data_IF_846735321461
#
_entry.id   IF_846735321461
#
_cell.length_a   1.000
_cell.length_b   1.000
_cell.length_c   1.000
_cell.angle_alpha   90.00
_cell.angle_beta   90.00
_cell.angle_gamma   90.00
#
_symmetry.space_group_name_H-M   'P 1'
#
loop_
_entity.id
_entity.type
_entity.pdbx_description
1 polymer ?
#
# COMPACT_ATOMS: atom_id res chain seq x y z
N UNK A 1 3.23 46.46 13.48
CA UNK A 1 4.22 45.14 13.32
C UNK A 1 4.54 44.31 14.61
N UNK A 2 5.04 43.23 14.31
CA UNK A 2 4.87 41.97 15.56
C UNK A 2 6.27 42.35 15.97
N UNK A 3 6.95 42.85 17.11
CA UNK A 3 8.26 43.44 17.30
C UNK A 3 8.54 41.92 17.79
N UNK A 4 8.01 40.99 18.41
CA UNK A 4 9.23 39.18 18.50
C UNK A 4 9.52 38.80 17.36
N UNK A 5 8.81 39.01 16.07
CA UNK A 5 9.07 38.56 15.16
C UNK A 5 10.09 39.42 14.23
N UNK A 6 10.12 40.54 14.35
CA UNK A 6 10.82 41.77 13.32
C UNK A 6 12.30 41.28 14.29
N UNK A 7 12.61 41.00 15.73
CA UNK A 7 13.76 40.67 16.41
C UNK A 7 14.25 38.96 16.43
N UNK A 8 13.27 38.44 16.26
CA UNK A 8 13.70 36.75 15.57
C UNK A 8 13.87 36.81 14.37
N UNK A 9 13.31 37.60 13.31
CA UNK A 9 14.23 37.42 12.18
C UNK A 9 15.72 38.07 11.93
N UNK A 10 15.78 39.03 12.15
CA UNK A 10 17.24 39.42 12.80
C UNK A 10 18.11 38.94 13.08
N UNK A 11 17.18 37.55 14.48
CA UNK A 11 18.64 37.27 15.17
C UNK A 11 18.81 35.83 14.45
N UNK A 12 18.32 35.19 13.42
CA UNK A 12 18.35 34.26 12.60
C UNK A 12 19.26 33.92 11.49
N UNK A 13 19.21 35.70 10.87
CA UNK A 13 20.59 35.67 9.88
C UNK A 13 21.92 36.41 10.72
N UNK A 14 22.22 36.81 12.02
CA UNK A 14 23.01 37.38 12.69
C UNK A 14 23.95 36.41 13.15
N UNK A 15 24.69 36.44 12.45
CA UNK A 15 26.38 35.50 13.32
C UNK A 15 26.69 36.14 14.25
N UNK A 16 26.77 35.31 15.38
CA UNK A 16 27.52 35.23 16.66
C UNK A 16 28.96 35.88 16.49
N UNK A 17 29.10 36.36 17.41
CA UNK A 17 30.81 37.06 17.47
C UNK A 17 31.63 35.85 17.46
N UNK A 18 31.06 35.27 18.54
CA UNK A 18 31.44 33.35 19.05
C UNK A 18 31.53 32.73 17.71
N UNK A 19 32.75 31.72 17.23
CA UNK A 19 32.50 30.84 16.02
C UNK A 19 31.85 29.66 16.59
N UNK A 20 31.97 29.55 17.76
CA UNK A 20 31.72 28.34 18.36
C UNK A 20 29.87 27.90 18.07
N UNK A 21 29.68 28.90 18.93
CA UNK A 21 27.95 29.17 18.56
C UNK A 21 27.63 28.91 17.01
N UNK A 22 27.97 29.74 16.04
CA UNK A 22 27.72 29.51 14.88
C UNK A 22 27.71 28.16 14.32
N UNK A 23 29.15 27.17 14.73
CA UNK A 23 29.17 26.15 14.86
C UNK A 23 27.73 25.10 15.41
N UNK A 24 27.49 25.27 16.71
CA UNK A 24 26.48 24.66 17.49
C UNK A 24 25.01 24.83 16.58
N UNK A 25 24.87 26.23 16.06
CA UNK A 25 24.09 26.25 15.18
C UNK A 25 23.83 25.82 14.02
N UNK A 26 24.70 25.99 13.55
CA UNK A 26 24.89 24.95 11.94
C UNK A 26 24.71 23.68 12.13
N UNK A 27 25.11 22.79 12.61
CA UNK A 27 25.34 21.53 12.84
C UNK A 27 23.85 20.98 13.68
N UNK A 28 23.13 22.00 14.67
CA UNK A 28 21.40 21.81 14.34
C UNK A 28 20.66 22.18 13.19
N UNK A 29 21.14 23.07 12.45
CA UNK A 29 20.56 23.16 11.20
C UNK A 29 20.16 21.73 10.14
N UNK A 30 21.42 21.68 10.12
CA UNK A 30 21.67 20.58 9.66
C UNK A 30 20.90 19.48 9.59
N UNK A 31 20.93 18.86 11.16
CA UNK A 31 20.24 17.47 11.69
C UNK A 31 18.70 18.17 11.39
N UNK A 32 17.96 19.31 11.52
CA UNK A 32 16.66 19.41 10.88
C UNK A 32 16.59 18.75 9.45
N UNK A 33 17.56 19.64 8.78
CA UNK A 33 17.60 19.73 7.75
C UNK A 33 17.20 17.61 6.94
N UNK A 34 18.64 16.55 7.59
CA UNK A 34 18.42 15.80 7.19
C UNK A 34 17.52 14.75 7.79
N UNK A 35 16.64 15.28 9.18
CA UNK A 35 15.91 14.89 9.87
C UNK A 35 14.37 14.78 8.40
N UNK A 36 14.03 16.34 8.51
CA UNK A 36 13.21 16.04 7.57
C UNK A 36 12.90 15.38 5.91
N UNK A 37 14.57 15.68 5.56
CA UNK A 37 14.49 14.46 4.27
C UNK A 37 14.61 13.43 4.03
N UNK A 38 14.72 12.08 5.62
CA UNK A 38 14.92 10.93 5.70
C UNK A 38 13.49 10.69 5.78
N UNK A 39 12.55 11.67 6.83
CA UNK A 39 11.19 11.11 7.23
C UNK A 39 10.70 11.34 5.33
N UNK A 40 10.57 11.94 4.65
CA UNK A 40 10.17 12.51 3.59
C UNK A 40 10.45 11.53 2.59
N UNK A 41 11.78 10.99 2.32
CA UNK A 41 12.01 10.15 1.70
C UNK A 41 11.55 8.74 2.15
N UNK A 42 11.68 8.47 3.31
CA UNK A 42 11.22 7.05 3.88
C UNK A 42 9.45 6.97 3.43
N UNK A 43 8.93 7.79 3.75
CA UNK A 43 7.20 7.75 3.63
C UNK A 43 6.71 7.72 2.42
N UNK A 44 7.58 8.08 1.10
CA UNK A 44 7.77 8.55 -0.17
C UNK A 44 7.98 6.60 -0.96
N UNK A 45 9.15 6.42 -0.45
CA UNK A 45 9.53 4.83 -0.69
C UNK A 45 8.36 3.71 -0.29
N UNK A 46 7.69 4.15 1.17
CA UNK A 46 6.76 3.27 1.67
C UNK A 46 5.20 3.51 0.69
N UNK A 47 4.81 4.54 -0.08
CA UNK A 47 3.97 4.97 -0.31
C UNK A 47 3.79 4.13 -1.77
N UNK A 48 5.30 4.51 -2.36
CA UNK A 48 5.81 3.69 -3.61
C UNK A 48 5.57 2.39 -3.60
N UNK A 49 6.14 1.69 -2.46
CA UNK A 49 5.86 0.31 -2.20
C UNK A 49 4.79 -0.05 -2.36
N UNK A 50 3.56 0.33 -1.24
CA UNK A 50 2.28 0.18 -1.34
C UNK A 50 1.60 0.16 -2.22
N UNK A 51 1.56 1.35 -3.19
CA UNK A 51 1.36 1.05 -4.44
C UNK A 51 1.64 0.10 -5.38
N UNK A 52 3.00 -0.20 -5.53
CA UNK A 52 3.40 -1.42 -6.22
C UNK A 52 2.97 -2.73 -5.72
N UNK A 53 3.05 -3.15 -4.52
CA UNK A 53 2.50 -4.20 -3.80
C UNK A 53 0.64 -4.52 -4.51
N UNK A 54 0.05 -3.24 -4.03
CA UNK A 54 -1.15 -2.80 -4.19
C UNK A 54 -1.59 -3.59 -5.48
N UNK A 55 -0.96 -3.09 -6.48
CA UNK A 55 -1.23 -2.96 -7.86
C UNK A 55 -0.91 -4.28 -8.48
N UNK A 56 -0.50 -5.53 -7.58
CA UNK A 56 -0.82 -7.24 -8.34
C UNK A 56 -2.39 -7.44 -7.87
N UNK A 57 -2.86 -6.79 -6.50
CA UNK A 57 -4.05 -7.66 -6.48
C UNK A 57 -5.01 -6.43 -7.31
N UNK A 58 -4.97 -5.55 -8.11
CA UNK A 58 -5.79 -4.76 -8.81
C UNK A 58 -5.72 -5.60 -9.93
N UNK A 59 -4.98 -6.35 -10.28
CA UNK A 59 -4.77 -7.51 -11.80
C UNK A 59 -5.68 -8.45 -10.98
N UNK A 60 -5.22 -9.19 -9.85
CA UNK A 60 -5.72 -10.57 -9.55
C UNK A 60 -6.83 -10.84 -8.79
N UNK A 61 -7.74 -9.89 -8.44
CA UNK A 61 -8.53 -10.00 -7.78
C UNK A 61 -9.81 -8.33 -7.92
N UNK A 62 -11.01 -9.06 -8.29
CA UNK A 62 -12.43 -7.50 -8.45
C UNK A 62 -12.21 -6.47 -7.88
N UNK A 63 -13.26 -5.76 -8.14
CA UNK A 63 -13.21 -4.68 -7.53
C UNK A 63 -14.23 -4.68 -6.08
N UNK A 64 -15.24 -5.65 -6.72
CA UNK A 64 -16.23 -6.37 -5.95
C UNK A 64 -16.22 -7.82 -6.18
N UNK A 65 -16.43 -8.82 -5.04
CA UNK A 65 -16.33 -10.42 -5.12
C UNK A 65 -17.86 -10.65 -4.65
N UNK A 66 -19.05 -11.41 -5.23
CA UNK A 66 -20.08 -11.66 -4.64
C UNK A 66 -20.16 -13.13 -3.73
N UNK A 67 -19.98 -13.32 -3.01
CA UNK A 67 -20.05 -14.86 -2.37
C UNK A 67 -21.31 -15.91 -1.72
N UNK A 68 -21.70 -16.57 -1.75
CA UNK A 68 -22.69 -16.83 -0.40
C UNK A 68 -21.96 -16.82 0.38
N UNK A 69 -22.90 -16.27 1.58
CA UNK A 69 -22.20 -16.39 2.69
C UNK A 69 -22.19 -17.76 3.73
N UNK A 70 -23.46 -18.63 3.39
CA UNK A 70 -22.65 -20.25 3.90
C UNK A 70 -23.19 -20.78 2.58
N UNK A 71 -22.04 -22.32 2.37
CA UNK A 71 -22.51 -23.03 1.52
C UNK A 71 -21.12 -22.15 0.20
N UNK A 72 -20.59 -23.37 -0.98
CA UNK A 72 -19.77 -23.15 -1.76
C UNK A 72 -19.66 -22.74 -3.07
N UNK A 73 -21.66 -22.86 -3.55
CA UNK A 73 -22.15 -22.18 -4.93
C UNK A 73 -23.37 -22.25 -4.65
N UNK A 74 -23.92 -21.26 -5.74
CA UNK A 74 -25.45 -21.21 -5.80
C UNK A 74 -25.79 -20.96 -7.49
N UNK A 75 -26.87 -21.24 -8.19
CA UNK A 75 -27.85 -20.84 -9.30
C UNK A 75 -27.40 -19.51 -9.68
N UNK A 76 -26.86 -19.16 -10.91
CA UNK A 76 -26.91 -17.87 -11.36
C UNK A 76 -27.83 -17.88 -12.34
N UNK A 77 -29.35 -17.26 -11.63
CA UNK A 77 -30.28 -17.35 -11.97
C UNK A 77 -30.60 -16.05 -12.86
N UNK A 78 -31.37 -15.81 -13.69
CA UNK A 78 -32.11 -14.69 -14.45
C UNK A 78 -32.79 -13.82 -13.31
N UNK A 79 -32.56 -13.77 -12.19
CA UNK A 79 -32.88 -12.44 -11.26
C UNK A 79 -31.57 -12.23 -11.28
N UNK A 80 -30.39 -12.68 -10.40
CA UNK A 80 -29.36 -12.61 -10.21
C UNK A 80 -28.93 -11.34 -11.55
N UNK A 81 -29.04 -12.20 -12.58
CA UNK A 81 -28.80 -11.73 -13.98
C UNK A 81 -29.55 -9.92 -14.13
N UNK A 82 -30.79 -10.02 -14.38
CA UNK A 82 -31.38 -8.81 -14.52
C UNK A 82 -31.05 -7.50 -13.25
N UNK A 83 -30.21 -8.26 -11.81
CA UNK A 83 -30.00 -7.14 -11.20
C UNK A 83 -28.81 -6.59 -11.10
N UNK A 84 -27.77 -7.19 -11.63
CA UNK A 84 -26.66 -6.75 -12.04
C UNK A 84 -26.13 -5.77 -13.35
N UNK A 85 -27.74 -6.32 -13.98
CA UNK A 85 -27.46 -5.27 -15.54
C UNK A 85 -28.27 -4.28 -15.44
N UNK A 86 -29.11 -3.86 -14.22
CA UNK A 86 -29.76 -3.25 -13.98
C UNK A 86 -29.44 -2.13 -12.93
N UNK A 87 -28.00 -2.54 -12.48
CA UNK A 87 -26.95 -1.61 -11.27
C UNK A 87 -26.38 -0.62 -12.13
N UNK A 88 -26.24 0.74 -12.12
CA UNK A 88 -25.58 1.68 -12.47
C UNK A 88 -23.91 1.59 -11.60
N UNK A 89 -23.31 1.82 -12.63
CA UNK A 89 -21.83 1.80 -12.03
C UNK A 89 -21.26 0.69 -12.70
N UNK A 90 -21.75 -1.03 -12.50
CA UNK A 90 -20.59 -2.25 -13.11
C UNK A 90 -20.40 -2.01 -14.40
N UNK A 91 -19.64 -1.98 -14.41
CA UNK A 91 -18.66 -2.30 -15.95
C UNK A 91 -19.02 -3.26 -16.28
N UNK A 92 -18.33 -4.17 -16.15
CA UNK A 92 -18.50 -5.92 -16.13
C UNK A 92 -18.50 -7.02 -15.16
N UNK A 93 -19.25 -8.00 -15.77
CA UNK A 93 -18.96 -9.12 -14.34
C UNK A 93 -18.62 -9.64 -15.17
N UNK A 94 -17.92 -10.64 -14.16
CA UNK A 94 -17.59 -12.66 -14.79
C UNK A 94 -18.28 -13.03 -13.74
N UNK A 95 -18.62 -14.75 -14.00
CA UNK A 95 -18.68 -15.96 -13.53
C UNK A 95 -17.56 -16.45 -13.14
N UNK A 96 -17.74 -16.98 -11.45
CA UNK A 96 -16.37 -17.56 -10.93
C UNK A 96 -16.65 -18.57 -10.32
N UNK A 97 -15.58 -20.05 -10.68
CA UNK A 97 -15.76 -21.05 -9.75
C UNK A 97 -14.88 -21.58 -9.09
N UNK A 98 -14.40 -21.90 -7.90
CA UNK A 98 -13.15 -21.80 -6.93
C UNK A 98 -13.29 -22.65 -6.32
N UNK A 99 -12.21 -23.58 -6.40
CA UNK A 99 -12.35 -25.22 -5.20
C UNK A 99 -10.98 -25.31 -5.15
N UNK A 100 -10.71 -26.17 -3.90
CA UNK A 100 -9.20 -26.35 -4.17
C UNK A 100 -9.32 -27.71 -4.71
N UNK A 101 -8.15 -28.14 -5.01
CA UNK A 101 -8.39 -29.30 -6.04
C UNK A 101 -6.93 -29.85 -5.22
N UNK A 102 -6.42 -31.42 -6.10
CA UNK A 102 -5.31 -31.90 -5.92
C UNK A 102 -4.57 -31.54 -7.09
N UNK A 103 -3.46 -31.43 -7.68
CA UNK A 103 -2.82 -31.54 -8.92
C UNK A 103 -1.76 -32.92 -9.21
N UNK A 104 -2.16 -33.01 -9.73
CA UNK A 104 -1.30 -34.51 -10.51
C UNK A 104 -0.47 -33.98 -11.90
N UNK A 105 0.83 -34.05 -12.28
CA UNK A 105 1.46 -34.54 -13.25
C UNK A 105 2.93 -35.21 -13.15
N UNK A 106 3.18 -35.92 -13.67
CA UNK A 106 4.75 -36.98 -13.80
C UNK A 106 4.70 -37.22 -12.91
N UNK A 107 4.36 -37.89 -11.73
CA UNK A 107 3.80 -38.28 -10.53
C UNK A 107 3.98 -37.19 -9.37
N UNK A 108 4.18 -36.43 -9.51
CA UNK A 108 3.88 -35.26 -8.21
C UNK A 108 2.76 -34.58 -8.39
N UNK A 109 2.53 -34.43 -6.98
CA UNK A 109 2.11 -33.82 -6.42
C UNK A 109 1.29 -32.74 -5.94
N UNK A 110 0.33 -31.94 -6.15
CA UNK A 110 0.07 -30.15 -5.17
C UNK A 110 -1.32 -30.03 -5.17
N UNK A 111 -1.17 -29.19 -3.49
CA UNK A 111 -2.39 -28.69 -3.98
C UNK A 111 -2.80 -27.19 -3.77
N UNK A 112 -3.66 -27.02 -5.10
CA UNK A 112 -3.95 -25.68 -5.19
C UNK A 112 -5.13 -26.01 -5.28
N UNK A 113 -5.78 -24.31 -5.84
CA UNK A 113 -7.12 -23.92 -6.04
C UNK A 113 -6.85 -24.01 -7.88
N UNK A 114 -8.15 -24.53 -8.06
CA UNK A 114 -8.79 -24.50 -9.37
C UNK A 114 -9.38 -23.07 -9.57
N UNK A 115 -9.52 -22.01 -10.96
CA UNK A 115 -10.36 -21.32 -11.02
C UNK A 115 -10.95 -21.60 -12.12
N UNK A 116 -12.16 -21.49 -12.30
CA UNK A 116 -12.94 -21.53 -13.81
C UNK A 116 -13.50 -20.20 -14.28
N UNK A 117 -13.14 -19.31 -15.05
CA UNK A 117 -13.47 -18.23 -15.06
C UNK A 117 -14.20 -18.33 -16.68
N UNK A 118 -15.34 -17.13 -16.85
CA UNK A 118 -15.68 -16.83 -18.16
C UNK A 118 -15.16 -16.40 -18.73
N UNK A 119 -15.46 -16.08 -20.19
CA UNK A 119 -14.78 -14.74 -21.35
C UNK A 119 -14.41 -13.40 -20.93
N UNK A 120 -15.58 -12.87 -19.74
CA UNK A 120 -15.42 -11.92 -19.52
C UNK A 120 -14.55 -11.70 -18.38
N UNK A 121 -13.87 -12.33 -17.66
CA UNK A 121 -12.85 -12.11 -16.97
C UNK A 121 -12.04 -11.34 -17.22
N UNK A 122 -11.37 -11.37 -18.05
CA UNK A 122 -10.00 -10.79 -18.58
C UNK A 122 -10.60 -8.99 -18.39
N UNK A 123 -11.91 -8.81 -18.61
CA UNK A 123 -12.45 -7.30 -18.50
C UNK A 123 -12.74 -7.07 -17.22
N UNK A 124 -12.71 -7.64 -16.27
CA UNK A 124 -12.93 -7.56 -14.80
C UNK A 124 -11.64 -7.72 -14.50
N UNK A 125 -10.81 -8.46 -13.98
CA UNK A 125 -9.57 -8.93 -13.99
C UNK A 125 -8.39 -8.89 -14.83
N UNK A 126 -7.32 -8.57 -15.00
CA UNK A 126 -5.97 -8.37 -16.19
C UNK A 126 -5.37 -9.30 -16.21
N UNK A 127 -5.33 -11.09 -15.63
CA UNK A 127 -4.91 -11.89 -15.54
C UNK A 127 -3.97 -11.94 -17.09
N UNK A 128 -4.89 -12.25 -18.20
CA UNK A 128 -4.15 -12.40 -19.07
C UNK A 128 -2.86 -11.56 -19.56
N UNK A 129 -2.77 -10.18 -18.55
CA UNK A 129 -1.52 -9.49 -18.61
C UNK A 129 -0.12 -9.99 -18.00
N UNK A 130 -0.83 -11.08 -17.24
CA UNK A 130 0.33 -11.64 -17.01
C UNK A 130 1.14 -13.23 -17.28
N UNK A 131 0.88 -13.65 -18.29
CA UNK A 131 1.25 -14.68 -19.15
C UNK A 131 2.34 -13.96 -19.95
N UNK A 132 3.41 -14.95 -19.03
CA UNK A 132 4.76 -15.11 -19.77
C UNK A 132 5.40 -16.03 -20.90
N UNK A 133 4.66 -17.00 -20.45
CA UNK A 133 4.63 -18.56 -21.52
C UNK A 133 3.39 -18.65 -22.19
N UNK A 134 3.27 -18.89 -22.86
CA UNK A 134 1.90 -19.39 -23.67
C UNK A 134 0.89 -18.12 -24.14
N UNK A 135 -0.53 -19.00 -23.66
CA UNK A 135 -1.79 -17.43 -24.49
C UNK A 135 -2.65 -17.98 -22.89
N UNK A 136 -3.21 -17.14 -22.29
CA UNK A 136 -4.25 -17.27 -22.00
C UNK A 136 -5.17 -18.37 -22.00
N UNK A 137 -6.51 -18.46 -21.71
CA UNK A 137 -7.41 -19.13 -21.91
C UNK A 137 -8.28 -18.88 -23.58
N UNK A 138 -8.65 -19.70 -24.16
CA UNK A 138 -9.29 -19.53 -25.50
C UNK A 138 -10.24 -20.55 -25.52
N UNK A 139 -11.71 -20.36 -25.51
CA UNK A 139 -12.70 -21.37 -26.39
C UNK A 139 -12.42 -22.74 -27.20
N UNK A 140 -11.16 -22.00 -27.94
CA UNK A 140 -10.86 -23.24 -29.21
C UNK A 140 -10.12 -24.47 -28.58
N UNK A 141 -9.81 -24.07 -27.44
CA UNK A 141 -9.22 -24.82 -26.39
C UNK A 141 -9.75 -25.04 -25.50
N UNK A 142 -10.73 -26.35 -25.19
CA UNK A 142 -11.77 -25.86 -23.78
C UNK A 142 -11.29 -27.04 -22.55
N UNK A 143 -9.99 -27.61 -22.95
CA UNK A 143 -9.49 -28.29 -22.34
C UNK A 143 -8.18 -27.81 -22.18
N UNK A 144 -7.76 -26.38 -22.14
CA UNK A 144 -6.89 -25.60 -21.94
C UNK A 144 -6.82 -25.46 -20.09
N UNK A 145 -5.89 -24.87 -19.53
CA UNK A 145 -5.07 -24.60 -18.35
C UNK A 145 -4.22 -23.76 -18.61
N UNK A 146 -4.19 -22.31 -17.63
CA UNK A 146 -3.34 -21.62 -17.48
C UNK A 146 -2.98 -21.68 -15.83
N UNK A 147 -1.45 -21.93 -15.95
CA UNK A 147 -0.79 -22.71 -14.46
C UNK A 147 -0.10 -21.40 -13.94
N UNK A 148 0.16 -21.28 -12.47
CA UNK A 148 0.68 -20.33 -11.80
C UNK A 148 2.36 -20.77 -12.23
N UNK A 149 3.08 -19.61 -12.14
CA UNK A 149 4.57 -20.10 -12.32
C UNK A 149 5.01 -21.26 -10.45
N UNK A 150 4.57 -20.65 -10.01
CA UNK A 150 4.85 -21.53 -8.77
C UNK A 150 4.49 -23.10 -9.22
N UNK A 151 3.37 -23.32 -9.07
CA UNK A 151 2.41 -24.53 -8.99
C UNK A 151 3.40 -25.44 -10.89
N UNK A 152 3.62 -24.57 -11.91
CA UNK A 152 4.62 -25.18 -13.42
C UNK A 152 6.31 -25.86 -11.99
N UNK A 153 6.27 -24.53 -11.70
CA UNK A 153 7.96 -25.23 -11.06
C UNK A 153 7.86 -26.40 -10.35
N UNK A 154 6.47 -26.51 -9.16
CA UNK A 154 6.10 -27.57 -8.15
C UNK A 154 6.41 -28.86 -8.47
N UNK A 155 5.19 -28.70 -9.85
CA UNK A 155 5.01 -30.05 -10.97
C UNK A 155 5.87 -30.20 -11.99
N UNK A 156 6.58 -29.46 -12.27
CA UNK A 156 8.08 -29.18 -13.27
C UNK A 156 6.82 -29.16 -14.53
N UNK A 157 5.62 -28.75 -14.44
CA UNK A 157 4.82 -28.58 -16.04
C UNK A 157 5.29 -27.50 -16.88
N UNK A 158 5.68 -28.06 -18.61
CA UNK A 158 6.10 -27.27 -19.14
C UNK A 158 4.26 -26.71 -20.04
N UNK A 159 4.90 -25.58 -20.81
CA UNK A 159 3.21 -25.21 -21.48
C UNK A 159 3.50 -25.93 -22.75
N UNK A 160 2.18 -26.49 -23.38
CA UNK A 160 2.23 -27.28 -24.74
C UNK A 160 3.00 -28.74 -24.73
N UNK A 161 2.94 -29.14 -23.30
CA UNK A 161 3.45 -30.67 -23.21
C UNK A 161 2.02 -31.55 -23.31
N UNK A 162 2.32 -31.89 -24.19
CA UNK A 162 0.87 -33.31 -25.05
C UNK A 162 0.91 -34.47 -24.58
N UNK A 163 2.42 -34.68 -24.23
CA UNK A 163 2.60 -36.31 -24.03
C UNK A 163 1.98 -36.49 -22.40
N UNK A 164 2.06 -35.34 -21.25
CA UNK A 164 0.89 -36.14 -20.20
C UNK A 164 0.04 -35.14 -19.94
N UNK A 165 -1.39 -35.20 -19.38
CA UNK A 165 -2.24 -33.72 -19.13
C UNK A 165 -1.75 -33.46 -17.31
N UNK A 166 -2.25 -32.54 -17.38
CA UNK A 166 -2.17 -32.06 -15.96
C UNK A 166 -3.46 -32.31 -15.35
N UNK A 167 -3.48 -33.71 -14.38
CA UNK A 167 -4.67 -34.17 -13.96
C UNK A 167 -4.91 -33.64 -12.61
N UNK A 168 -6.03 -33.36 -12.60
CA UNK A 168 -7.14 -32.56 -11.49
C UNK A 168 -7.95 -32.99 -10.77
N UNK A 169 -7.94 -33.13 -9.54
CA UNK A 169 -8.34 -33.94 -8.78
C UNK A 169 -9.20 -33.30 -7.73
N UNK A 170 -11.13 -33.44 -7.40
CA UNK A 170 -11.61 -32.71 -6.45
C UNK A 170 -12.54 -33.91 -5.63
N UNK A 171 -12.01 -33.89 -4.29
CA UNK A 171 -13.15 -35.32 -3.50
C UNK A 171 -14.65 -35.14 -3.93
N UNK A 172 -15.49 -35.93 -4.41
CA UNK A 172 -16.61 -35.62 -4.36
C UNK A 172 -17.82 -35.19 -3.38
N UNK A 173 -18.88 -34.28 -3.45
CA UNK A 173 -19.69 -34.19 -2.48
C UNK A 173 -20.57 -35.51 -2.08
N UNK A 174 -20.43 -35.37 -0.83
CA UNK A 174 -21.34 -36.63 0.03
C UNK A 174 -21.08 -37.03 1.26
N UNK A 175 -22.02 -37.88 2.03
CA UNK A 175 -21.80 -38.03 3.51
C UNK A 175 -22.14 -40.02 3.34
N UNK A 176 -20.72 -40.66 3.92
CA UNK A 176 -21.14 -41.80 4.18
C UNK A 176 -19.91 -42.43 3.71
N UNK A 177 -20.04 -43.91 3.31
CA UNK A 177 -18.74 -45.00 2.94
C UNK A 177 -18.45 -43.98 1.93
N UNK A 178 -16.95 -43.51 1.66
CA UNK A 178 -16.55 -43.05 0.59
C UNK A 178 -15.89 -44.42 -0.18
N UNK A 179 -16.14 -44.97 -1.65
CA UNK A 179 -15.15 -45.78 -2.13
C UNK A 179 -14.51 -44.94 -2.49
N UNK A 180 -12.38 -45.58 -2.11
CA UNK A 180 -11.31 -44.79 -1.91
C UNK A 180 -11.48 -45.25 -3.23
N UNK A 181 -12.01 -45.64 -4.46
CA UNK A 181 -11.45 -45.80 -5.64
C UNK A 181 -12.20 -44.48 -6.94
N UNK A 182 -13.30 -44.45 -5.89
CA UNK A 182 -14.32 -43.57 -7.21
C UNK A 182 -14.29 -42.16 -5.96
N UNK A 183 -13.34 -41.60 -4.87
CA UNK A 183 -13.58 -41.01 -3.93
C UNK A 183 -13.47 -39.44 -4.45
N UNK A 184 -12.66 -39.12 -5.92
CA UNK A 184 -12.56 -38.30 -6.85
C UNK A 184 -13.37 -38.24 -8.05
N UNK A 185 -13.49 -36.63 -8.37
CA UNK A 185 -14.02 -36.54 -9.67
C UNK A 185 -12.61 -35.95 -10.16
N UNK A 186 -12.21 -36.52 -11.71
CA UNK A 186 -10.62 -35.76 -12.22
C UNK A 186 -11.35 -35.52 -13.77
N UNK A 187 -10.74 -34.04 -13.96
CA UNK A 187 -10.42 -33.40 -15.31
C UNK A 187 -8.41 -33.54 -15.96
N UNK A 188 -8.49 -33.98 -17.19
CA UNK A 188 -7.70 -33.92 -17.98
C UNK A 188 -7.42 -32.34 -18.38
N UNK A 189 -6.47 -32.05 -18.02
CA UNK A 189 -6.20 -30.54 -18.74
C UNK A 189 -5.07 -30.19 -19.55
N UNK A 190 -4.99 -29.15 -20.47
CA UNK A 190 -3.61 -28.88 -21.13
C UNK A 190 -2.79 -28.17 -20.63
N UNK A 191 -1.87 -27.46 -20.32
CA UNK A 191 -1.05 -26.75 -20.31
C UNK A 191 -0.67 -25.43 -21.00
N UNK A 192 -1.30 -24.37 -21.27
CA UNK A 192 -0.94 -23.74 -22.46
C UNK A 192 -0.48 -22.01 -22.04
N UNK A 193 -0.73 -22.20 -21.01
CA UNK A 193 0.15 -20.66 -20.66
C UNK A 193 0.64 -20.98 -19.21
N UNK A 194 1.63 -20.15 -19.21
CA UNK A 194 2.22 -19.69 -17.52
C UNK A 194 2.23 -18.38 -17.34
N UNK A 195 1.35 -18.08 -15.67
CA UNK A 195 1.31 -16.88 -15.70
C UNK A 195 2.23 -16.70 -14.16
N UNK A 196 2.66 -15.18 -14.11
CA UNK A 196 3.51 -15.00 -12.92
C UNK A 196 3.39 -13.71 -12.20
N UNK A 197 2.79 -13.59 -11.14
CA UNK A 197 2.20 -12.07 -10.68
C UNK A 197 2.82 -12.46 -9.30
N UNK A 198 2.56 -13.07 -8.62
CA UNK A 198 2.86 -12.89 -6.74
C UNK A 198 3.77 -14.58 -6.42
N UNK A 199 4.34 -14.68 -5.32
CA UNK A 199 4.70 -16.46 -5.59
C UNK A 199 3.50 -16.61 -4.67
N UNK A 200 2.65 -15.92 -4.08
CA UNK A 200 1.56 -16.24 -3.27
C UNK A 200 0.20 -16.38 -4.47
N UNK A 201 0.33 -15.59 -5.29
CA UNK A 201 -1.03 -16.24 -6.16
C UNK A 201 -0.34 -17.60 -7.21
N UNK A 202 0.92 -17.16 -7.76
CA UNK A 202 1.68 -18.04 -8.48
C UNK A 202 1.32 -19.84 -7.72
N UNK A 203 1.38 -19.69 -6.80
CA UNK A 203 1.51 -21.08 -5.82
C UNK A 203 -0.24 -21.70 -5.46
N UNK A 204 -0.96 -20.31 -5.80
CA UNK A 204 -2.44 -20.57 -5.53
C UNK A 204 -3.06 -21.25 -6.36
N UNK A 205 -3.35 -20.33 -8.13
CA UNK A 205 -4.49 -20.96 -8.55
C UNK A 205 -3.62 -21.25 -9.97
N UNK A 206 -4.48 -22.12 -10.44
CA UNK A 206 -4.27 -22.62 -12.03
C UNK A 206 -5.92 -22.47 -12.60
N UNK A 207 -5.55 -21.87 -13.59
CA UNK A 207 -6.93 -20.94 -14.38
C UNK A 207 -7.28 -22.51 -15.39
N UNK A 208 -8.66 -22.37 -15.56
CA UNK A 208 -9.36 -23.01 -16.73
C UNK A 208 -10.61 -22.01 -17.12
N UNK A 209 -11.55 -23.03 -17.68
CA UNK A 209 -12.29 -22.53 -18.56
C UNK A 209 -14.05 -22.81 -17.34
N UNK A 210 -14.92 -21.90 -17.60
CA UNK A 210 -16.16 -21.83 -16.35
C UNK A 210 -16.44 -23.57 -16.51
N UNK A 211 -17.01 -23.68 -17.76
CA UNK A 211 -17.36 -25.12 -18.08
C UNK A 211 -16.54 -26.00 -17.93
N UNK A 212 -15.24 -26.26 -18.01
CA UNK A 212 -14.53 -27.44 -17.46
C UNK A 212 -14.66 -27.59 -15.50
N UNK A 213 -14.34 -26.21 -15.13
CA UNK A 213 -14.55 -26.12 -13.54
C UNK A 213 -16.42 -26.76 -13.26
N UNK A 214 -16.65 -26.66 -13.83
CA UNK A 214 -18.55 -27.19 -13.30
C UNK A 214 -18.20 -28.65 -13.63
N UNK A 215 -17.97 -29.04 -15.18
CA UNK A 215 -17.99 -30.61 -15.24
C UNK A 215 -16.67 -31.36 -13.66
N UNK A 216 -16.10 -30.44 -13.87
CA UNK A 216 -15.21 -31.12 -12.70
C UNK A 216 -15.46 -31.21 -11.31
N UNK A 217 -16.80 -30.55 -10.80
CA UNK A 217 -17.48 -30.06 -9.84
C UNK A 217 -19.03 -31.00 -9.63
N UNK A 218 -19.49 -31.02 -11.12
CA UNK A 218 -20.15 -31.98 -11.06
C UNK A 218 -21.73 -31.16 -11.19
N UNK A 219 -21.24 -29.82 -11.38
CA UNK A 219 -21.95 -28.59 -11.49
C UNK A 219 -22.94 -28.45 -12.71
N UNK A 220 -24.08 -28.00 -12.30
CA UNK A 220 -25.31 -27.62 -13.30
C UNK A 220 -24.93 -26.22 -14.22
N UNK A 221 -24.61 -25.95 -15.35
CA UNK A 221 -24.11 -24.99 -16.26
C UNK A 221 -25.08 -23.85 -15.67
N UNK A 222 -25.69 -23.23 -14.87
CA UNK A 222 -26.00 -21.89 -14.18
C UNK A 222 -25.31 -22.21 -12.62
N UNK A 223 -24.66 -23.09 -12.60
CA UNK A 223 -24.32 -22.93 -10.89
C UNK A 223 -22.61 -22.51 -10.56
N UNK A 224 -22.31 -21.64 -9.92
CA UNK A 224 -20.80 -21.06 -9.98
C UNK A 224 -20.76 -20.78 -8.25
N UNK A 225 -19.85 -20.16 -7.94
CA UNK A 225 -19.04 -20.25 -6.78
C UNK A 225 -19.29 -18.70 -6.39
N UNK A 226 -18.72 -17.68 -7.32
CA UNK A 226 -18.73 -16.40 -6.99
C UNK A 226 -19.02 -15.68 -8.29
N UNK A 227 -19.33 -14.49 -8.57
CA UNK A 227 -19.58 -13.52 -9.31
C UNK A 227 -18.09 -12.39 -8.84
N UNK A 228 -17.42 -11.98 -10.08
CA UNK A 228 -16.35 -11.41 -9.47
C UNK A 228 -16.99 -9.69 -10.52
N UNK A 229 -16.65 -8.81 -10.03
CA UNK A 229 -17.30 -7.28 -10.58
C UNK A 229 -16.55 -6.16 -10.53
N UNK A 230 -16.14 -5.71 -11.97
CA UNK A 230 -15.62 -4.26 -11.96
C UNK A 230 -16.43 -3.02 -12.08
N UNK A 231 -16.57 -1.64 -11.77
CA UNK A 231 -16.49 -0.54 -11.00
C UNK A 231 -16.28 0.26 -12.07
N UNK A 232 -17.08 1.13 -12.29
CA UNK A 232 -17.06 2.25 -13.15
C UNK A 232 -15.80 3.83 -11.98
N UNK A 233 -16.19 3.57 -10.98
CA UNK A 233 -15.64 4.21 -9.64
C UNK A 233 -15.43 3.89 -8.47
N UNK A 234 -14.60 3.95 -8.19
CA UNK A 234 -13.96 3.40 -6.76
C UNK A 234 -14.98 3.66 -5.47
N UNK A 235 -14.61 5.22 -5.79
CA UNK A 235 -15.45 5.81 -4.45
C UNK A 235 -16.98 5.31 -4.10
N UNK A 236 -17.85 5.10 -5.15
CA UNK A 236 -18.76 4.72 -5.14
C UNK A 236 -19.21 3.32 -4.79
N UNK A 237 -18.35 2.36 -5.19
CA UNK A 237 -18.02 1.05 -4.46
C UNK A 237 -19.17 0.49 -2.94
N UNK A 238 -18.81 1.24 -2.10
CA UNK A 238 -19.55 1.23 -0.72
C UNK A 238 -21.38 1.48 -0.91
N UNK A 239 -21.49 2.44 -2.28
CA UNK A 239 -23.38 2.22 -2.48
C UNK A 239 -23.70 1.56 -3.10
N UNK A 240 -22.75 1.08 -4.36
CA UNK A 240 -22.85 0.05 -5.56
C UNK A 240 -23.23 -1.39 -4.14
N UNK A 241 -22.34 -1.58 -3.23
CA UNK A 241 -22.90 -3.14 -2.42
C UNK A 241 -23.78 -2.79 -1.51
N UNK A 242 -23.78 -1.50 -0.95
CA UNK A 242 -25.44 -1.77 0.02
C UNK A 242 -26.07 -1.77 -0.94
N UNK A 243 -26.68 -1.04 -2.53
CA UNK A 243 -27.54 -1.47 -3.28
C UNK A 243 -27.68 -2.64 -3.82
N UNK A 244 -26.70 -3.09 -3.86
CA UNK A 244 -26.79 -4.94 -4.91
C UNK A 244 -27.22 -5.69 -3.14
N UNK A 245 -26.64 -5.52 -1.94
CA UNK A 245 -26.73 -6.68 -0.88
C UNK A 245 -28.57 -6.25 -0.26
N UNK A 246 -29.01 -5.12 -0.75
CA UNK A 246 -30.72 -4.58 -0.42
C UNK A 246 -31.53 -6.03 -1.59
N UNK A 247 -30.77 -5.66 -2.81
CA UNK A 247 -31.83 -6.83 -3.39
C UNK A 247 -31.74 -7.94 -3.91
N UNK A 248 -30.11 -8.39 -3.54
CA UNK A 248 -29.76 -10.11 -3.61
C UNK A 248 -29.85 -10.67 -2.07
N UNK A 249 -30.14 -9.74 -0.95
CA UNK A 249 -30.52 -10.11 0.04
C UNK A 249 -29.24 -10.42 0.91
N UNK A 250 -29.24 -11.17 2.35
CA UNK A 250 -28.02 -11.74 3.64
C UNK A 250 -27.78 -12.58 3.02
N UNK A 251 -28.43 -13.36 2.14
CA UNK A 251 -27.33 -14.99 1.74
C UNK A 251 -26.04 -14.64 1.12
N UNK A 252 -25.90 -13.45 0.49
CA UNK A 252 -24.64 -13.16 0.01
C UNK A 252 -23.92 -12.56 0.31
N UNK A 253 -22.45 -12.19 0.55
CA UNK A 253 -21.22 -11.71 1.17
C UNK A 253 -20.87 -11.18 0.01
N UNK A 254 -21.07 -9.58 0.14
CA UNK A 254 -20.42 -8.75 -1.08
C UNK A 254 -19.00 -8.25 -0.26
N UNK A 255 -17.82 -8.71 -1.00
CA UNK A 255 -16.57 -8.05 -0.25
C UNK A 255 -15.82 -7.50 -1.19
N UNK A 256 -15.37 -6.16 -0.72
CA UNK A 256 -14.25 -5.63 -1.72
C UNK A 256 -12.84 -6.42 -1.86
N UNK A 257 -12.14 -5.65 -2.65
CA UNK A 257 -10.46 -6.06 -2.45
C UNK A 257 -9.62 -6.01 -1.41
N UNK A 258 -9.84 -5.03 -0.90
CA UNK A 258 -9.30 -4.38 0.77
C UNK A 258 -10.02 -5.52 1.51
N UNK A 259 -11.08 -6.06 1.41
CA UNK A 259 -12.00 -6.74 2.60
C UNK A 259 -11.63 -8.26 2.20
N UNK A 260 -11.02 -8.87 1.36
CA UNK A 260 -10.63 -9.90 0.23
C UNK A 260 -9.28 -10.11 1.06
N UNK A 261 -8.46 -8.99 0.96
CA UNK A 261 -6.90 -8.81 1.35
C UNK A 261 -7.01 -8.18 2.70
N UNK A 262 -7.45 -7.80 3.84
CA UNK A 262 -7.52 -7.46 4.82
C UNK A 262 -6.21 -7.14 5.31
N UNK A 263 -5.79 -8.87 5.85
CA UNK A 263 -4.44 -8.78 6.27
C UNK A 263 -3.26 -8.13 5.74
N UNK A 264 -3.18 -8.37 4.04
CA UNK A 264 -2.23 -7.89 3.64
C UNK A 264 -2.44 -5.77 3.62
N UNK A 265 -3.42 -5.81 3.80
CA UNK A 265 -3.85 -4.06 3.79
C UNK A 265 -3.51 -3.96 4.69
N UNK A 266 -3.39 -4.09 5.98
CA UNK A 266 -3.55 -4.60 7.57
C UNK A 266 -1.99 -4.08 7.93
N UNK A 267 -1.28 -5.51 7.28
CA UNK A 267 0.29 -5.14 7.24
C UNK A 267 1.14 -4.01 6.76
N UNK A 268 0.66 -3.55 5.55
CA UNK A 268 0.88 -2.55 4.60
C UNK A 268 0.54 -1.26 5.35
N UNK A 269 -0.54 -0.63 6.37
CA UNK A 269 -0.82 0.40 7.03
C UNK A 269 0.15 0.19 8.38
N UNK A 270 0.52 -1.21 8.83
CA UNK A 270 1.42 -0.90 9.97
C UNK A 270 2.70 -0.63 9.94
N UNK A 271 3.07 -1.46 8.64
CA UNK A 271 4.50 -0.98 8.43
C UNK A 271 5.06 0.59 8.06
N UNK A 272 3.67 0.90 7.45
CA UNK A 272 3.69 2.60 7.30
C UNK A 272 3.76 3.48 8.38
N UNK A 273 2.88 3.12 9.69
CA UNK A 273 2.35 3.91 10.81
C UNK A 273 4.22 3.86 11.75
N UNK A 274 4.73 2.29 11.53
CA UNK A 274 5.92 2.00 11.96
C UNK A 274 6.99 2.57 11.91
N UNK A 275 7.17 2.86 9.84
CA UNK A 275 8.36 3.75 10.08
C UNK A 275 8.26 5.27 9.91
N UNK A 276 6.81 5.94 10.12
CA UNK A 276 6.62 6.71 10.30
C UNK A 276 7.23 7.40 12.15
N UNK A 277 6.64 6.31 13.00
CA UNK A 277 7.19 6.69 14.31
C UNK A 277 8.21 6.23 14.67
N UNK A 278 9.30 5.85 14.03
CA UNK A 278 10.70 5.40 14.57
C UNK A 278 11.74 6.98 13.46
N UNK A 279 10.89 6.93 12.35
CA UNK A 279 11.26 8.21 11.63
C UNK A 279 11.24 9.95 12.60
N UNK A 280 10.03 9.73 12.49
CA UNK A 280 9.99 10.69 13.75
C UNK A 280 10.44 10.66 15.02
N UNK A 281 10.60 9.41 15.62
CA UNK A 281 11.30 10.00 16.87
C UNK A 281 13.27 9.92 16.19
N UNK A 282 13.15 9.83 15.59
CA UNK A 282 15.08 10.19 15.19
C UNK A 282 14.94 11.49 15.08
N UNK A 283 13.92 12.18 14.48
CA UNK A 283 13.71 13.64 14.60
C UNK A 283 13.63 14.30 15.44
N UNK A 284 12.81 13.42 16.55
CA UNK A 284 12.58 14.24 17.81
C UNK A 284 14.45 14.10 18.23
N UNK A 285 14.77 13.27 18.64
CA UNK A 285 16.33 13.16 18.98
C UNK A 285 16.88 14.40 18.32
N UNK A 286 16.56 14.58 17.08
CA UNK A 286 17.54 15.51 16.07
C UNK A 286 17.16 17.22 16.64
N UNK A 287 16.04 17.41 17.73
CA UNK A 287 15.41 18.70 18.08
C UNK A 287 15.91 19.19 19.45
N UNK A 288 16.72 17.96 20.12
CA UNK A 288 17.46 18.18 21.32
C UNK A 288 18.52 19.16 20.93
N UNK A 289 19.37 18.93 19.68
CA UNK A 289 20.31 19.77 19.05
C UNK A 289 19.91 21.25 19.07
N UNK A 290 18.78 21.04 18.41
CA UNK A 290 17.61 22.56 18.16
C UNK A 290 17.63 23.25 19.61
N UNK A 291 16.78 22.99 20.13
CA UNK A 291 17.04 23.25 21.97
C UNK A 291 18.34 23.79 22.23
N UNK A 292 19.20 23.00 22.17
CA UNK A 292 20.80 23.37 22.87
C UNK A 292 21.00 24.66 22.09
N UNK A 293 21.16 24.61 20.57
CA UNK A 293 21.66 25.58 19.67
C UNK A 293 21.05 27.09 19.82
N UNK A 294 19.64 27.28 20.46
CA UNK A 294 18.63 28.38 20.48
C UNK A 294 19.07 28.49 21.98
N UNK A 295 19.53 27.59 23.03
CA UNK A 295 20.30 27.81 24.25
C UNK A 295 21.21 28.62 24.13
N UNK A 296 21.98 28.17 23.61
CA UNK A 296 23.49 28.92 23.03
C UNK A 296 23.41 30.03 22.45
N UNK A 297 22.45 30.44 22.34
CA UNK A 297 22.41 31.61 21.44
C UNK A 297 21.52 32.80 22.11
N UNK A 298 20.28 31.96 23.02
CA UNK A 298 20.27 33.09 24.63
C UNK A 298 20.97 33.76 25.08
N UNK A 299 22.46 32.65 25.23
CA UNK A 299 23.27 33.06 26.15
C UNK A 299 24.32 34.01 25.65
N UNK A 300 24.31 33.94 24.24
CA UNK A 300 25.40 34.81 23.73
C UNK A 300 24.75 36.43 23.24
N UNK A 301 23.61 36.26 23.29
CA UNK A 301 22.62 37.49 23.22
C UNK A 301 22.04 38.10 24.44
N UNK A 302 22.64 37.79 26.10
CA UNK A 302 22.31 38.33 27.39
C UNK A 302 22.29 39.54 27.33
N UNK A 303 23.16 40.11 26.78
CA UNK A 303 23.36 41.43 27.15
C UNK A 303 22.62 42.32 26.52
N UNK A 304 21.86 41.80 24.84
CA UNK A 304 20.93 42.90 24.44
C UNK A 304 20.04 42.48 24.77
N UNK A 305 19.59 41.06 25.22
CA UNK A 305 18.49 41.15 26.26
C UNK A 305 18.45 41.63 27.38
N UNK A 306 19.36 42.34 28.42
CA UNK A 306 19.46 43.00 29.40
C UNK A 306 18.82 44.61 28.73
N UNK A 307 19.45 45.14 27.50
CA UNK A 307 19.30 46.22 27.67
C UNK A 307 18.10 46.59 26.82
N UNK A 308 17.10 45.80 25.88
CA UNK A 308 15.66 45.42 25.77
C UNK A 308 15.00 45.29 26.96
N UNK A 309 15.48 44.85 27.84
CA UNK A 309 14.68 44.88 29.03
C UNK A 309 14.20 46.26 30.03
N UNK A 310 15.52 46.64 29.90
CA UNK A 310 15.78 48.02 30.20
C UNK A 310 15.20 48.98 29.93
N UNK A 311 14.93 48.79 28.36
CA UNK A 311 14.09 50.02 27.62
C UNK A 311 12.54 49.44 27.71
N UNK A 312 11.87 48.47 28.21
CA UNK A 312 11.01 48.25 28.95
C UNK A 312 10.04 46.78 28.03
N UNK A 313 11.10 46.19 27.28
CA UNK A 313 10.32 44.74 26.45
C UNK A 313 9.79 44.01 28.15
N UNK A 314 8.85 43.15 28.43
CA UNK A 314 8.55 42.45 28.77
C UNK A 314 9.23 41.20 29.04
N UNK A 315 9.61 40.39 29.55
CA UNK A 315 9.83 38.83 29.83
C UNK A 315 8.75 38.11 29.06
N UNK A 316 7.80 38.25 28.91
CA UNK A 316 6.90 37.29 28.11
C UNK A 316 7.27 37.93 26.86
N UNK A 317 7.79 39.11 25.97
CA UNK A 317 7.60 39.20 24.71
C UNK A 317 9.43 39.08 24.28
N UNK A 318 10.39 38.92 25.48
CA UNK A 318 11.33 38.63 25.10
C UNK A 318 11.87 37.21 25.07
N UNK A 319 10.82 36.69 25.76
CA UNK A 319 10.51 34.64 25.60
C UNK A 319 10.10 34.44 23.75
N UNK A 320 8.73 35.19 23.74
CA UNK A 320 8.61 35.15 22.14
C UNK A 320 9.55 35.13 20.99
N UNK A 321 10.51 36.37 21.34
CA UNK A 321 11.23 36.31 20.49
C UNK A 321 12.29 35.14 19.98
N UNK A 322 12.53 34.37 21.01
CA UNK A 322 13.28 33.18 20.96
C UNK A 322 12.56 32.08 20.44
N UNK A 323 11.14 31.84 20.75
CA UNK A 323 9.87 30.94 20.27
C UNK A 323 10.02 30.82 18.71
N UNK A 324 9.77 32.24 18.17
CA UNK A 324 9.73 32.73 16.75
C UNK A 324 10.86 32.39 16.25
N UNK A 325 12.07 32.43 16.76
CA UNK A 325 13.71 32.32 16.33
C UNK A 325 13.75 30.95 15.96
N UNK A 326 13.22 29.78 17.12
CA UNK A 326 13.45 28.43 17.28
C UNK A 326 12.51 27.48 15.89
N UNK A 327 11.43 28.35 15.37
CA UNK A 327 10.38 27.71 15.44
C UNK A 327 10.51 28.04 13.92
N UNK A 328 11.49 29.52 13.19
CA UNK A 328 11.66 29.63 12.06
C UNK A 328 12.89 29.30 11.83
N UNK A 329 13.93 28.79 12.80
CA UNK A 329 15.07 27.67 12.06
C UNK A 329 14.60 26.41 11.42
N UNK A 330 13.38 25.94 12.68
CA UNK A 330 12.81 24.53 12.09
C UNK A 330 12.06 24.49 11.05
N UNK A 331 11.60 25.88 10.42
CA UNK A 331 11.02 25.67 9.21
C UNK A 331 11.89 26.02 7.90
N UNK A 332 12.79 27.04 8.28
CA UNK A 332 14.05 26.92 7.26
C UNK A 332 14.93 25.52 6.86
N UNK A 333 15.21 24.77 8.07
CA UNK A 333 15.18 23.32 8.20
C UNK A 333 14.17 22.13 7.23
N UNK A 334 13.05 22.39 7.47
CA UNK A 334 11.87 22.03 6.74
C UNK A 334 11.93 22.24 5.27
N UNK A 335 12.05 23.62 4.92
CA UNK A 335 11.90 24.20 3.50
C UNK A 335 13.02 23.52 2.80
N UNK A 336 14.35 23.33 3.08
CA UNK A 336 15.66 23.26 2.52
C UNK A 336 15.46 21.77 2.23
N UNK A 337 15.04 20.86 3.76
CA UNK A 337 15.34 19.54 3.53
C UNK A 337 14.06 19.04 2.76
N UNK A 338 12.82 19.53 2.90
CA UNK A 338 11.54 19.06 2.06
C UNK A 338 11.99 19.04 0.63
N UNK A 339 12.59 20.53 0.28
CA UNK A 339 12.87 20.27 -1.06
C UNK A 339 13.84 19.53 -1.83
N UNK A 340 15.30 19.43 -0.99
CA UNK A 340 16.05 18.83 -1.56
C UNK A 340 15.22 16.66 -1.51
N UNK A 341 14.28 16.42 -0.32
CA UNK A 341 13.67 15.13 -0.44
C UNK A 341 12.90 14.98 -1.87
N UNK A 342 11.89 16.00 -1.91
CA UNK A 342 11.35 15.91 -3.54
C UNK A 342 12.33 16.11 -4.45
N UNK A 343 13.21 16.71 -4.65
CA UNK A 343 14.26 16.70 -5.63
C UNK A 343 14.83 15.23 -5.81
N UNK A 344 14.71 14.93 -4.48
CA UNK A 344 15.54 13.26 -4.43
C UNK A 344 14.87 12.08 -5.12
N UNK A 345 13.44 12.22 -4.81
CA UNK A 345 12.28 10.82 -4.81
C UNK A 345 11.70 11.33 -6.57
N UNK A 346 11.97 12.72 -7.03
CA UNK A 346 11.81 13.21 -8.49
C UNK A 346 13.11 12.59 -8.93
N UNK A 347 13.95 12.67 -8.74
CA UNK A 347 15.48 11.78 -9.50
C UNK A 347 15.18 10.73 -9.43
N UNK A 348 15.06 9.90 -8.76
CA UNK A 348 14.48 8.31 -8.54
C UNK A 348 13.34 7.97 -9.17
N UNK A 349 12.35 8.68 -9.48
CA UNK A 349 11.47 8.44 -10.22
C UNK A 349 11.97 8.45 -11.83
N UNK A 350 12.02 9.25 -12.01
CA UNK A 350 13.45 9.78 -13.61
C UNK A 350 14.28 8.72 -14.20
N UNK A 351 15.19 8.64 -13.29
CA UNK A 351 16.47 7.92 -13.59
C UNK A 351 16.90 6.62 -12.97
N UNK A 352 15.77 6.14 -11.78
CA UNK A 352 16.01 4.89 -11.70
C UNK A 352 17.11 4.47 -10.58
N UNK A 353 17.86 5.59 -10.17
CA UNK A 353 19.10 5.15 -9.09
C UNK A 353 19.52 4.00 -8.53
N UNK A 354 18.59 3.90 -7.90
CA UNK A 354 18.41 2.49 -6.81
C UNK A 354 17.23 1.40 -7.94
N UNK A 355 18.22 0.25 -8.00
CA UNK A 355 17.20 -1.03 -8.53
C UNK A 355 17.21 -2.03 -7.17
N UNK A 356 16.22 -2.51 -6.82
CA UNK A 356 15.88 -3.93 -6.52
C UNK A 356 16.31 -5.06 -7.31
N UNK A 357 16.05 -5.11 -8.71
CA UNK A 357 16.52 -6.10 -9.51
C UNK A 357 17.04 -5.49 -10.88
N UNK A 358 18.11 -6.51 -11.77
CA UNK A 358 18.57 -5.82 -13.05
C UNK A 358 17.37 -4.72 -13.81
N UNK A 359 16.05 -5.28 -13.24
CA UNK A 359 14.89 -4.81 -14.20
C UNK A 359 13.80 -3.62 -13.52
N UNK A 360 14.39 -3.81 -12.26
CA UNK A 360 12.72 -3.37 -11.40
C UNK A 360 14.09 -2.33 -10.39
N UNK A 361 13.28 -0.63 -10.70
CA UNK A 361 13.53 0.25 -9.72
C UNK A 361 13.14 0.35 -8.47
N UNK A 362 13.76 0.69 -7.13
CA UNK A 362 13.31 0.92 -5.84
C UNK A 362 11.56 1.97 -6.28
N UNK A 363 10.53 1.49 -5.78
CA UNK A 363 9.42 2.24 -6.28
C UNK A 363 8.93 3.25 -5.07
N UNK A 364 8.74 4.66 -5.71
CA UNK A 364 9.24 6.01 -5.21
C UNK A 364 7.72 6.42 -5.29
N UNK A 365 6.86 6.95 -4.72
CA UNK A 365 5.95 8.04 -4.73
C UNK A 365 5.51 9.30 -3.62
N UNK A 366 5.22 10.18 -4.61
CA UNK A 366 4.93 12.11 -4.39
C UNK A 366 3.62 11.84 -3.85
N UNK A 367 3.16 11.41 -2.60
CA UNK A 367 1.94 11.68 -2.40
C UNK A 367 1.71 13.54 -1.52
N UNK A 368 0.76 13.83 -1.45
CA UNK A 368 0.60 15.11 -1.22
C UNK A 368 0.29 14.76 0.38
N UNK A 369 -0.28 13.61 1.00
CA UNK A 369 -0.44 13.13 1.93
C UNK A 369 1.23 13.04 2.77
N UNK A 370 1.72 12.67 2.35
CA UNK A 370 3.67 12.82 3.06
C UNK A 370 3.78 13.69 3.33
N UNK A 371 3.55 14.58 2.63
CA UNK A 371 3.78 16.23 2.22
C UNK A 371 3.90 16.97 3.61
N UNK A 372 2.25 16.64 3.49
CA UNK A 372 1.28 17.11 5.21
C UNK A 372 1.76 16.57 5.85
N UNK A 373 1.90 15.15 6.46
CA UNK A 373 2.46 14.84 7.30
C UNK A 373 4.17 15.36 7.88
N UNK A 374 4.61 15.21 6.94
CA UNK A 374 6.04 16.06 7.49
C UNK A 374 6.03 17.68 7.68
N UNK A 375 5.59 18.16 7.11
CA UNK A 375 4.79 19.92 7.21
C UNK A 375 4.30 19.77 8.77
N UNK A 376 3.62 18.88 9.22
CA UNK A 376 2.83 19.31 10.41
C UNK A 376 3.56 18.48 11.52
N UNK A 377 4.25 16.96 11.55
CA UNK A 377 5.37 17.10 12.37
C UNK A 377 6.54 18.02 12.80
N UNK A 378 6.95 18.57 11.45
CA UNK A 378 8.29 19.76 11.94
C UNK A 378 7.49 20.72 12.69
N UNK A 379 6.38 21.30 12.12
CA UNK A 379 5.78 22.64 12.30
C UNK A 379 5.80 22.39 14.13
N UNK A 380 4.83 20.78 14.35
CA UNK A 380 5.04 20.79 16.15
C UNK A 380 6.07 20.64 16.89
N UNK A 381 6.78 19.91 16.28
CA UNK A 381 8.00 19.64 17.12
C UNK A 381 9.10 20.93 16.91
N UNK A 382 9.40 21.94 16.22
CA UNK A 382 9.94 22.86 16.28
C UNK A 382 9.08 24.02 17.34
N UNK A 383 7.40 23.93 16.99
CA UNK A 383 7.05 24.50 17.87
C UNK A 383 7.80 24.30 19.50
N UNK A 384 7.36 23.01 19.64
CA UNK A 384 7.66 22.60 20.68
C UNK A 384 9.00 22.96 21.37
N UNK A 385 10.17 22.14 20.53
CA UNK A 385 11.58 22.96 21.03
C UNK A 385 11.85 24.12 21.51
N UNK A 386 11.63 24.80 20.18
CA UNK A 386 11.39 26.22 20.58
C UNK A 386 10.89 26.65 22.09
N UNK A 387 9.80 26.02 21.99
CA UNK A 387 8.91 26.68 23.44
C UNK A 387 9.98 26.24 24.78
N UNK A 388 10.53 24.90 24.90
CA UNK A 388 11.35 24.31 25.75
C UNK A 388 12.47 25.20 26.14
N UNK A 389 13.56 25.95 24.53
CA UNK A 389 14.19 26.85 24.63
C UNK A 389 13.93 27.97 25.49
N UNK A 390 12.88 28.44 25.08
CA UNK A 390 12.37 29.61 25.43
C UNK A 390 12.04 29.95 26.99
N UNK A 391 11.67 29.07 27.61
CA UNK A 391 11.20 28.69 29.37
C UNK A 391 12.38 28.74 29.82
N UNK A 392 13.62 28.51 29.38
CA UNK A 392 14.81 28.79 30.35
C UNK A 392 15.43 30.14 30.68
N UNK A 393 14.61 30.98 29.95
CA UNK A 393 14.38 32.59 29.92
C UNK A 393 14.29 33.06 31.00
N UNK A 394 14.65 33.25 32.34
CA UNK A 394 14.12 33.59 33.72
C UNK A 394 14.70 35.39 33.83
N UNK A 395 13.83 35.71 34.82
CA UNK A 395 13.79 37.46 35.10
C UNK A 395 15.28 37.70 35.80
N UNK A 396 15.71 36.69 36.44
CA UNK A 396 17.44 36.82 36.57
C UNK A 396 18.43 36.98 35.33
N UNK A 397 17.90 36.53 34.60
CA UNK A 397 19.27 36.15 33.19
C UNK A 397 18.75 37.40 32.42
N UNK A 398 18.00 38.54 32.93
CA UNK A 398 17.69 39.52 31.69
C UNK A 398 18.10 40.75 32.84
N UNK A 399 17.77 40.56 33.82
CA UNK A 399 18.23 41.37 35.46
C UNK A 399 19.87 41.25 34.91
#
# INVERSE_FOLDING_TARGET
MNFPLYIAKRYLFSKSSNNTINIITLIATIGVIVGTLALFIVLSGFSGLRTFSVSFLNTSDPDIKISLAKGKSFLFNEKIKNILNNQSGIVSYSKVIEERAFFDFNDRTHIAYIKGVDTNYTYVNRMDTTVYTGTWLDKKIPNGSVVGNGISNLLSVGVFDFLEPLKIYVPKPGSGYIDPKNAFNKINTQPIGVFSLTEEIDKKFTFTSLELAQDLLNYTPNQISAIELKVNNINEREKIISELQTKLGSQFNLKTREQLNAVFYKMLNTENLVSYLVFTLILIIALFNVIGAIIMMILDKRDNLKTLYSLGTTVKDIKRVFIYQGFLLSLFGLFIGLSIGILLVLLQKKYHFFMITQHLAYPVELTFSNIIAVIFTIIILGYLAAKIASSRITQKLVE
#
